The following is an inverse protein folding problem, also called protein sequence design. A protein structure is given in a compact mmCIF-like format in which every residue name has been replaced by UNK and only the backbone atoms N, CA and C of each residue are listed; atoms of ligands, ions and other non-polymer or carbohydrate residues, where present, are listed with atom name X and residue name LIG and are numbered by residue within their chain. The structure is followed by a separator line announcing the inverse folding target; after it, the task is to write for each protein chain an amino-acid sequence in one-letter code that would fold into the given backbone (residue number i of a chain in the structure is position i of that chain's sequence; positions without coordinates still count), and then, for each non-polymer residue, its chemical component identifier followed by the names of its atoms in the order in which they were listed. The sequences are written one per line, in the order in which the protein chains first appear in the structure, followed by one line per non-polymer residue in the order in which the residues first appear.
data_IF_622717622519
#
_entry.id   IF_622717622519
#
_cell.length_a   1.000
_cell.length_b   1.000
_cell.length_c   1.000
_cell.angle_alpha   90.00
_cell.angle_beta   90.00
_cell.angle_gamma   90.00
#
_symmetry.space_group_name_H-M   'P 1'
#
loop_
_entity.id
_entity.type
_entity.pdbx_description
1 polymer ?
#
# COMPACT_ATOMS: atom_id res chain seq x y z
N UNK A 1 -0.57 11.89 -30.68
CA UNK A 1 -1.12 11.27 -30.05
C UNK A 1 -1.33 11.18 -28.79
N UNK A 2 -1.99 12.09 -28.14
CA UNK A 2 -1.65 12.28 -26.50
C UNK A 2 -2.05 11.35 -25.76
N UNK A 3 -0.71 10.80 -25.06
CA UNK A 3 -0.80 9.73 -23.83
C UNK A 3 -1.68 10.19 -22.91
N UNK A 4 -2.83 10.67 -22.79
CA UNK A 4 -3.97 10.61 -21.77
C UNK A 4 -4.13 9.41 -20.91
N UNK A 5 -4.20 9.39 -19.97
CA UNK A 5 -4.36 8.09 -18.93
C UNK A 5 -5.75 8.05 -19.00
N UNK A 6 -6.13 6.82 -18.92
CA UNK A 6 -7.60 5.95 -19.13
C UNK A 6 -8.30 6.75 -17.99
N UNK A 7 -10.21 7.08 -17.87
CA UNK A 7 -10.75 7.28 -17.04
C UNK A 7 -11.06 6.18 -15.93
N UNK A 8 -10.37 6.49 -15.33
CA UNK A 8 -10.78 5.75 -13.77
C UNK A 8 -12.33 5.08 -13.31
N UNK A 9 -13.07 6.37 -13.61
CA UNK A 9 -14.80 5.43 -13.86
C UNK A 9 -15.15 4.34 -14.72
N UNK A 10 -14.63 5.03 -16.20
CA UNK A 10 -15.18 4.04 -16.88
C UNK A 10 -13.87 3.29 -17.80
N UNK A 11 -13.23 3.60 -17.59
CA UNK A 11 -11.92 2.48 -18.84
C UNK A 11 -11.74 3.31 -19.96
N UNK A 12 -12.61 4.76 -20.40
CA UNK A 12 -12.56 5.22 -21.71
C UNK A 12 -10.98 5.76 -21.70
N UNK A 13 -10.82 5.41 -23.51
CA UNK A 13 -9.35 6.09 -23.53
C UNK A 13 -9.32 7.14 -24.17
N UNK A 14 -10.58 8.25 -24.64
CA UNK A 14 -10.66 9.41 -24.94
C UNK A 14 -10.54 10.62 -24.32
N UNK A 15 -9.84 10.53 -23.16
CA UNK A 15 -9.67 11.72 -22.19
C UNK A 15 -8.95 12.88 -22.47
N UNK A 16 -9.70 14.23 -22.21
CA UNK A 16 -9.40 15.13 -22.83
C UNK A 16 -8.89 16.46 -22.12
N UNK A 17 -7.95 17.29 -21.83
CA UNK A 17 -7.78 17.99 -21.19
C UNK A 17 -8.69 19.29 -21.03
N UNK A 18 -8.88 19.70 -19.66
CA UNK A 18 -9.69 21.03 -19.46
C UNK A 18 -8.91 21.76 -18.38
N UNK A 19 -7.75 22.25 -19.04
CA UNK A 19 -7.25 23.15 -18.30
C UNK A 19 -5.88 22.49 -17.14
N UNK A 20 -6.25 22.44 -15.61
CA UNK A 20 -5.69 21.66 -15.29
C UNK A 20 -5.88 20.13 -15.18
N UNK A 21 -7.34 19.91 -15.28
CA UNK A 21 -8.11 18.86 -15.07
C UNK A 21 -7.91 17.66 -16.37
N UNK A 22 -8.39 16.29 -16.70
CA UNK A 22 -8.54 15.87 -17.35
C UNK A 22 -10.68 15.26 -16.86
N UNK A 23 -10.89 15.22 -18.03
CA UNK A 23 -12.67 15.33 -18.80
C UNK A 23 -12.73 13.77 -19.28
N UNK A 24 -13.81 13.23 -18.64
CA UNK A 24 -14.31 12.15 -19.55
C UNK A 24 -15.36 12.10 -20.14
N UNK A 25 -15.11 12.26 -21.86
CA UNK A 25 -16.35 12.62 -22.33
C UNK A 25 -17.81 11.44 -22.29
N UNK A 26 -17.55 10.39 -21.87
CA UNK A 26 -18.88 8.93 -21.83
C UNK A 26 -19.43 9.44 -20.23
N UNK A 27 -18.53 9.57 -19.36
CA UNK A 27 -19.36 9.88 -18.18
C UNK A 27 -19.46 11.44 -17.21
N UNK A 28 -18.51 11.82 -18.06
CA UNK A 28 -18.35 13.46 -17.25
C UNK A 28 -17.89 13.36 -16.15
N UNK A 29 -16.78 12.59 -16.09
CA UNK A 29 -15.70 12.25 -14.74
C UNK A 29 -14.54 13.66 -14.51
N UNK A 30 -14.06 14.07 -13.77
CA UNK A 30 -13.18 15.35 -13.97
C UNK A 30 -12.15 15.30 -13.01
N UNK A 31 -11.21 14.60 -12.55
CA UNK A 31 -9.97 14.34 -12.22
C UNK A 31 -8.71 14.94 -13.03
N UNK A 32 -7.48 15.40 -11.77
CA UNK A 32 -6.40 16.16 -11.90
C UNK A 32 -5.70 14.74 -12.13
N UNK A 33 -4.22 14.91 -12.84
CA UNK A 33 -3.34 14.47 -13.18
C UNK A 33 -2.55 13.73 -12.06
N UNK A 34 -2.42 14.41 -11.24
CA UNK A 34 -2.27 14.49 -10.10
C UNK A 34 -2.85 13.62 -9.25
N UNK A 35 -4.06 13.42 -9.21
CA UNK A 35 -5.14 12.34 -8.67
C UNK A 35 -4.79 10.71 -8.64
N UNK A 36 -4.45 10.93 -10.29
CA UNK A 36 -4.21 9.52 -10.66
C UNK A 36 -2.87 9.05 -10.02
N UNK A 37 -1.74 9.90 -9.75
CA UNK A 37 -0.79 9.16 -8.87
C UNK A 37 -1.16 9.20 -7.30
N UNK A 38 -2.20 9.59 -6.88
CA UNK A 38 -2.38 8.99 -5.76
C UNK A 38 -3.28 7.96 -4.84
N UNK A 39 -3.59 7.34 -6.71
CA UNK A 39 -3.79 6.05 -6.12
C UNK A 39 -3.41 4.78 -5.66
N UNK A 40 -2.51 5.44 -4.53
CA UNK A 40 -1.59 4.60 -3.85
C UNK A 40 -2.81 3.60 -2.80
N UNK A 41 -2.39 2.73 -3.00
CA UNK A 41 -2.85 1.47 -2.44
C UNK A 41 -3.31 1.58 -1.13
N UNK A 42 -4.53 1.60 -0.41
CA UNK A 42 -4.19 2.08 1.19
C UNK A 42 -3.75 0.39 2.26
N UNK A 43 -2.77 0.56 1.95
CA UNK A 43 -2.45 -0.30 3.29
C UNK A 43 -3.14 -0.20 4.73
N UNK A 44 -3.77 -1.10 5.28
CA UNK A 44 -4.66 -0.85 6.48
C UNK A 44 -3.99 -1.87 7.31
N UNK A 45 -4.03 -1.48 8.43
CA UNK A 45 -3.64 -2.74 9.70
C UNK A 45 -4.36 -3.65 9.87
N UNK A 46 -4.71 -5.06 11.14
CA UNK A 46 -5.44 -5.50 11.55
C UNK A 46 -6.55 -4.39 12.04
N UNK A 47 -6.53 -3.45 12.51
CA UNK A 47 -7.09 -2.24 13.19
C UNK A 47 -8.10 -1.69 12.32
N UNK A 48 -7.79 -1.40 11.07
CA UNK A 48 -7.90 -0.88 10.02
C UNK A 48 -7.15 0.61 9.87
N UNK A 49 -6.15 1.29 10.52
CA UNK A 49 -5.47 2.38 10.09
C UNK A 49 -5.01 2.12 9.54
N UNK A 50 -4.27 3.09 8.77
CA UNK A 50 -3.57 3.62 7.58
C UNK A 50 -2.00 3.46 7.63
N UNK A 51 -1.37 2.32 7.21
CA UNK A 51 0.00 2.39 7.25
C UNK A 51 0.38 3.07 5.94
N UNK A 52 2.04 3.65 6.36
CA UNK A 52 2.44 4.69 5.35
C UNK A 52 3.99 4.06 5.43
N UNK A 53 4.81 3.85 4.33
CA UNK A 53 5.99 3.66 4.28
C UNK A 53 6.89 4.62 5.16
N UNK A 54 7.95 4.12 6.05
CA UNK A 54 8.78 4.65 7.12
C UNK A 54 7.69 4.26 8.67
N UNK A 55 6.48 3.96 8.82
CA UNK A 55 6.13 3.41 9.92
C UNK A 55 6.13 2.60 10.62
N UNK A 56 5.68 2.65 12.09
CA UNK A 56 6.01 1.42 12.85
C UNK A 56 5.35 0.86 13.47
N UNK A 57 4.79 -0.65 12.88
CA UNK A 57 4.39 -1.66 13.13
C UNK A 57 4.42 -2.46 14.33
N UNK A 58 3.55 -2.67 15.25
CA UNK A 58 3.64 -4.23 16.61
C UNK A 58 3.32 -5.50 15.55
N UNK A 59 3.75 -6.09 15.77
CA UNK A 59 3.05 -7.32 15.43
C UNK A 59 1.72 -7.90 16.63
N UNK A 60 0.98 -8.46 16.52
CA UNK A 60 -0.16 -8.73 17.31
C UNK A 60 0.07 -10.29 17.78
N UNK A 61 0.18 -11.03 17.18
CA UNK A 61 -0.02 -12.35 17.18
C UNK A 61 1.91 -13.22 16.60
N UNK A 62 1.94 -14.30 17.58
CA UNK A 62 3.35 -15.26 17.71
C UNK A 62 2.85 -15.73 15.53
N UNK A 63 4.35 -15.55 14.99
CA UNK A 63 4.43 -15.89 14.00
C UNK A 63 5.28 -16.93 13.86
N UNK A 64 5.10 -18.49 12.97
CA UNK A 64 6.68 -19.21 13.20
C UNK A 64 7.09 -18.87 11.89
N UNK A 65 8.36 -18.34 11.59
CA UNK A 65 9.34 -17.42 10.51
C UNK A 65 9.66 -18.67 9.97
N UNK A 66 9.34 -19.14 8.53
CA UNK A 66 9.58 -20.60 7.84
C UNK A 66 11.25 -20.04 7.26
N UNK A 67 12.20 -21.26 7.80
CA UNK A 67 13.40 -21.10 7.60
C UNK A 67 14.18 -20.91 8.91
N UNK A 68 13.67 -20.27 10.17
CA UNK A 68 14.05 -19.38 11.47
C UNK A 68 13.67 -20.82 12.43
N UNK A 69 14.90 -21.15 13.32
CA UNK A 69 14.27 -21.99 14.53
C UNK A 69 13.51 -20.70 15.66
N UNK A 70 13.80 -19.51 15.88
CA UNK A 70 12.62 -18.91 16.55
C UNK A 70 11.64 -18.28 16.01
N UNK A 71 10.58 -18.18 17.01
CA UNK A 71 9.02 -17.61 16.88
C UNK A 71 9.06 -16.20 17.00
N UNK A 72 8.59 -15.44 15.64
CA UNK A 72 8.57 -13.91 16.47
C UNK A 72 7.71 -13.36 17.11
N UNK A 73 7.84 -13.54 18.09
CA UNK A 73 6.34 -13.26 19.54
C UNK A 73 5.66 -11.95 19.10
N UNK A 74 4.59 -12.20 19.15
CA UNK A 74 3.45 -11.23 19.72
C UNK A 74 4.05 -10.24 20.17
N UNK A 75 4.12 -9.03 20.26
CA UNK A 75 4.71 -7.36 20.73
C UNK A 75 5.89 -7.17 20.13
N UNK A 76 6.52 -7.79 19.23
CA UNK A 76 7.56 -7.33 18.43
C UNK A 76 7.46 -5.95 17.69
N UNK A 77 8.21 -4.75 18.13
CA UNK A 77 8.26 -3.78 17.00
C UNK A 77 9.38 -3.70 16.13
N UNK A 78 8.42 -3.45 15.00
CA UNK A 78 9.40 -3.00 13.62
C UNK A 78 9.61 -1.66 12.92
N UNK A 79 10.31 -1.10 12.85
CA UNK A 79 10.66 0.00 12.50
C UNK A 79 10.38 0.21 11.20
N UNK A 80 10.62 1.37 10.70
CA UNK A 80 10.71 1.54 9.29
C UNK A 80 10.07 1.04 8.44
N UNK A 81 9.09 0.56 8.19
CA UNK A 81 8.12 -0.27 7.12
C UNK A 81 7.95 0.03 6.10
N UNK A 82 8.38 -0.72 4.90
CA UNK A 82 7.86 -0.46 3.83
C UNK A 82 6.54 -1.10 3.08
N UNK A 83 6.38 -0.57 2.41
CA UNK A 83 4.66 -0.82 1.81
C UNK A 83 5.48 -1.45 0.48
N UNK A 84 4.72 -2.91 0.24
CA UNK A 84 5.05 -3.68 -1.19
C UNK A 84 3.60 -4.01 -1.58
N UNK A 85 3.63 -4.11 -2.89
CA UNK A 85 2.69 -4.86 -3.44
C UNK A 85 2.84 -6.00 -4.00
N UNK A 86 1.87 -7.14 -3.37
CA UNK A 86 2.29 -8.70 -3.72
C UNK A 86 1.34 -9.56 -2.30
N UNK A 87 1.58 -10.77 -1.96
CA UNK A 87 1.07 -11.04 -0.95
C UNK A 87 1.09 -11.32 0.50
N UNK A 88 2.60 -10.91 0.68
CA UNK A 88 2.86 -10.19 2.17
C UNK A 88 3.14 -8.19 1.51
N UNK A 89 2.65 -7.85 2.29
CA UNK A 89 2.04 -6.11 1.72
C UNK A 89 2.82 -5.59 2.61
N UNK A 90 3.83 -5.81 3.59
CA UNK A 90 4.96 -5.31 4.79
C UNK A 90 6.12 -5.50 4.26
N UNK A 91 6.86 -5.30 3.45
CA UNK A 91 8.73 -5.48 3.77
C UNK A 91 9.29 -4.54 4.87
N UNK A 92 10.03 -5.76 5.70
CA UNK A 92 10.29 -4.91 7.11
C UNK A 92 12.00 -5.34 7.55
N UNK A 93 12.72 -4.86 8.33
CA UNK A 93 13.88 -5.70 8.67
C UNK A 93 14.18 -5.74 10.26
N UNK A 94 13.97 -6.70 10.80
CA UNK A 94 14.25 -7.25 11.72
C UNK A 94 15.17 -7.90 12.68
N UNK A 95 15.53 -7.43 13.93
CA UNK A 95 17.11 -7.19 14.21
C UNK A 95 16.61 -9.24 14.83
N UNK A 96 17.91 -9.74 14.54
CA UNK A 96 18.18 -11.35 14.59
C UNK A 96 17.31 -12.02 13.43
N UNK A 97 16.78 -11.41 12.72
CA UNK A 97 15.47 -12.27 11.69
C UNK A 97 16.03 -12.30 10.23
N UNK A 98 16.81 -10.66 10.16
CA UNK A 98 16.99 -10.14 8.80
C UNK A 98 15.51 -9.45 8.29
N UNK A 99 15.95 -9.29 6.85
CA UNK A 99 14.77 -8.53 6.15
C UNK A 99 13.69 -9.97 5.73
N UNK A 100 12.22 -9.43 6.16
CA UNK A 100 11.36 -10.50 6.24
C UNK A 100 9.82 -9.55 5.90
N UNK A 101 9.18 -10.37 4.81
CA UNK A 101 7.91 -9.83 4.64
C UNK A 101 7.07 -10.18 5.75
N UNK A 102 5.91 -9.25 5.99
CA UNK A 102 4.67 -9.89 6.97
C UNK A 102 3.25 -9.03 5.83
N UNK A 103 2.47 -9.54 6.70
CA UNK A 103 0.72 -9.35 6.15
C UNK A 103 0.47 -8.58 7.02
N UNK A 104 -0.48 -7.43 6.61
CA UNK A 104 -0.88 -6.28 7.11
C UNK A 104 -1.84 -6.69 8.48
N UNK A 105 -2.77 -7.93 7.91
CA UNK A 105 -3.80 -8.48 8.90
C UNK A 105 -2.89 -9.09 10.35
N UNK A 106 -1.70 -8.84 10.38
CA UNK A 106 -0.91 -10.09 11.78
C UNK A 106 -0.01 -8.53 12.19
N UNK A 107 -0.14 -7.04 11.74
CA UNK A 107 0.43 -6.03 12.57
C UNK A 107 -0.82 -4.99 12.64
N UNK A 108 -0.14 -4.52 13.60
CA UNK A 108 -1.22 -3.03 13.96
C UNK A 108 0.00 -2.24 14.39
N UNK A 109 -0.37 -0.47 13.78
CA UNK A 109 0.17 0.49 13.83
C UNK A 109 0.21 0.94 15.62
N UNK A 110 1.17 1.49 15.42
CA UNK A 110 2.30 1.86 16.96
C UNK A 110 3.39 2.12 17.49
#
# INVERSE_FOLDING_TARGET
MSDLPNCPECNCEYTYENGTLLVCPECGHEWSRSEVAEAARVWKDANGNILQDGDTVTVIKDLKVRGASSVLKGGTKVKNIRLVEGDHDIDCKIDGFGAMQLKSEFVRKG
#
